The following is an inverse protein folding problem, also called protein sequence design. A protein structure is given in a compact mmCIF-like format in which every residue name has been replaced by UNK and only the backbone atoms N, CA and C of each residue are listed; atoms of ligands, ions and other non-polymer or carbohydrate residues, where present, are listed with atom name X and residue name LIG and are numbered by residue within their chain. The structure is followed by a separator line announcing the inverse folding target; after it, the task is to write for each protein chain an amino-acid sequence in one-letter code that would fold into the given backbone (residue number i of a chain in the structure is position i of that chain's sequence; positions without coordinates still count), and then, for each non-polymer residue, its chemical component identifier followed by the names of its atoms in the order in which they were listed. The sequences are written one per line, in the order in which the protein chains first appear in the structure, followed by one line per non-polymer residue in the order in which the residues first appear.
data_IF_425317372567
#
_entry.id   IF_425317372567
#
_cell.length_a   1.000
_cell.length_b   1.000
_cell.length_c   1.000
_cell.angle_alpha   90.00
_cell.angle_beta   90.00
_cell.angle_gamma   90.00
#
_symmetry.space_group_name_H-M   'P 1'
#
loop_
_entity.id
_entity.type
_entity.pdbx_description
1 polymer ?
#
# COMPACT_ATOMS: atom_id res chain seq x y z
N UNK A 1 -8.32 20.90 -10.79
CA UNK A 1 -9.46 20.58 -11.23
C UNK A 1 -10.46 19.31 -10.81
N UNK A 2 -11.75 19.64 -9.92
CA UNK A 2 -12.05 18.30 -9.10
C UNK A 2 -13.03 17.74 -10.72
N UNK A 3 -12.75 16.63 -10.62
CA UNK A 3 -13.68 16.03 -12.19
C UNK A 3 -14.58 15.94 -11.86
N UNK A 4 -15.26 16.35 -13.04
CA UNK A 4 -16.71 16.08 -13.18
C UNK A 4 -17.64 15.07 -12.44
N UNK A 5 -17.90 15.00 -11.85
CA UNK A 5 -19.16 14.06 -10.82
C UNK A 5 -19.89 12.82 -11.67
N UNK A 6 -20.15 13.50 -13.35
CA UNK A 6 -20.68 12.49 -14.36
C UNK A 6 -19.74 11.68 -14.81
N UNK A 7 -18.30 12.17 -15.26
CA UNK A 7 -17.49 11.67 -15.98
C UNK A 7 -16.86 10.65 -14.68
N UNK A 8 -16.75 10.68 -13.54
CA UNK A 8 -16.56 10.02 -12.77
C UNK A 8 -17.11 8.59 -12.77
N UNK A 9 -18.54 9.21 -12.78
CA UNK A 9 -19.50 7.68 -12.32
C UNK A 9 -19.72 7.36 -13.63
N UNK A 10 -19.21 7.79 -14.69
CA UNK A 10 -19.18 7.24 -16.36
C UNK A 10 -18.03 6.19 -16.00
N UNK A 11 -16.95 6.47 -15.98
CA UNK A 11 -15.98 5.98 -16.22
C UNK A 11 -15.79 4.81 -15.00
N UNK A 12 -16.14 5.10 -13.91
CA UNK A 12 -16.21 3.65 -12.99
C UNK A 12 -17.55 2.85 -13.41
N UNK A 13 -18.52 3.02 -14.06
CA UNK A 13 -19.58 2.18 -14.62
C UNK A 13 -19.15 1.62 -15.37
N UNK A 14 -18.19 1.97 -16.56
CA UNK A 14 -17.43 1.57 -17.72
C UNK A 14 -16.65 0.48 -17.33
N UNK A 15 -15.62 1.19 -16.21
CA UNK A 15 -14.96 -0.17 -15.70
C UNK A 15 -15.13 -1.69 -15.13
N UNK A 16 -16.34 -0.96 -14.61
CA UNK A 16 -16.83 -2.34 -13.85
C UNK A 16 -17.62 -3.41 -14.70
N UNK A 17 -18.01 -2.82 -15.31
CA UNK A 17 -18.94 -3.45 -16.96
C UNK A 17 -17.33 -4.54 -17.77
N UNK A 18 -16.34 -3.84 -17.84
CA UNK A 18 -15.32 -4.42 -18.84
C UNK A 18 -14.72 -5.36 -17.92
N UNK A 19 -14.52 -5.15 -16.43
CA UNK A 19 -13.94 -6.30 -15.61
C UNK A 19 -15.08 -7.46 -15.70
N UNK A 20 -16.24 -7.19 -15.77
CA UNK A 20 -17.01 -8.26 -16.00
C UNK A 20 -17.13 -8.61 -17.51
N UNK A 21 -15.97 -8.41 -18.51
CA UNK A 21 -16.88 -8.70 -19.71
C UNK A 21 -18.34 -8.96 -20.30
N UNK A 22 -18.96 -7.68 -19.83
CA UNK A 22 -20.16 -7.72 -19.96
C UNK A 22 -20.39 -6.72 -21.23
N UNK A 23 -21.64 -7.14 -22.27
CA UNK A 23 -21.84 -5.96 -23.20
C UNK A 23 -22.45 -4.90 -22.49
N UNK A 24 -23.07 -3.90 -22.85
CA UNK A 24 -23.60 -2.74 -22.84
C UNK A 24 -25.31 -3.30 -22.84
N UNK A 25 -25.69 -4.13 -23.16
CA UNK A 25 -26.81 -4.67 -23.33
C UNK A 25 -27.27 -5.72 -21.95
N UNK A 26 -26.18 -6.27 -21.41
CA UNK A 26 -25.94 -7.15 -20.59
C UNK A 26 -26.00 -6.08 -19.15
N UNK A 27 -25.63 -5.47 -19.49
CA UNK A 27 -25.47 -4.67 -18.10
C UNK A 27 -26.60 -3.86 -18.02
N UNK A 28 -27.85 -3.63 -18.96
CA UNK A 28 -29.06 -2.91 -18.60
C UNK A 28 -30.16 -4.05 -18.84
N UNK A 29 -29.88 -5.02 -18.65
CA UNK A 29 -30.82 -6.05 -18.22
C UNK A 29 -30.48 -6.31 -17.39
N UNK A 30 -29.58 -6.79 -16.50
CA UNK A 30 -29.19 -7.06 -15.04
C UNK A 30 -29.63 -5.59 -14.11
N UNK A 31 -29.54 -4.53 -14.93
CA UNK A 31 -29.92 -3.54 -14.19
C UNK A 31 -31.40 -2.91 -14.26
N UNK A 32 -32.39 -2.96 -14.85
CA UNK A 32 -33.07 -2.46 -15.26
C UNK A 32 -32.74 -0.86 -16.29
N UNK A 33 -31.31 -0.66 -16.26
CA UNK A 33 -31.68 0.34 -16.46
C UNK A 33 -31.25 0.71 -18.67
N UNK A 34 -32.01 1.35 -19.29
CA UNK A 34 -31.25 1.61 -20.85
C UNK A 34 -30.32 1.67 -21.33
N UNK A 35 -30.27 0.82 -22.53
CA UNK A 35 -28.77 1.20 -22.96
C UNK A 35 -28.27 2.22 -23.11
N UNK A 36 -29.52 3.03 -24.09
CA UNK A 36 -29.27 4.60 -24.58
C UNK A 36 -28.68 5.16 -23.15
N UNK A 37 -29.32 4.93 -22.30
CA UNK A 37 -28.79 6.03 -20.73
C UNK A 37 -27.27 5.32 -20.16
N UNK A 38 -27.43 4.06 -20.81
CA UNK A 38 -25.82 3.98 -20.08
C UNK A 38 -25.17 4.45 -21.03
N UNK A 39 -25.15 4.12 -21.90
CA UNK A 39 -24.37 5.32 -23.19
C UNK A 39 -23.99 6.12 -23.19
N UNK A 40 -25.03 6.95 -22.70
CA UNK A 40 -25.20 8.47 -22.00
C UNK A 40 -24.23 8.70 -20.88
N UNK A 41 -24.37 7.63 -19.60
CA UNK A 41 -23.48 7.28 -18.87
C UNK A 41 -22.30 7.39 -18.92
N UNK A 42 -21.82 5.95 -19.66
CA UNK A 42 -20.38 6.18 -19.62
C UNK A 42 -19.19 6.82 -20.23
N UNK A 43 -19.89 7.75 -20.66
CA UNK A 43 -19.61 9.04 -21.48
C UNK A 43 -19.57 10.55 -20.87
N UNK A 44 -19.65 10.26 -19.57
CA UNK A 44 -20.09 11.00 -18.50
C UNK A 44 -20.96 12.15 -18.94
N UNK A 45 -22.04 12.04 -19.15
CA UNK A 45 -22.97 12.78 -20.12
C UNK A 45 -24.77 13.01 -19.17
N UNK A 46 -24.50 11.45 -18.36
CA UNK A 46 -25.72 10.87 -17.93
C UNK A 46 -25.65 11.11 -16.68
N UNK A 47 -26.62 11.89 -16.29
CA UNK A 47 -26.85 12.50 -14.95
C UNK A 47 -27.93 11.56 -14.65
N UNK A 48 -27.44 10.53 -13.24
CA UNK A 48 -28.13 9.46 -12.65
C UNK A 48 -28.78 9.93 -11.33
N UNK A 49 -30.55 9.57 -11.39
CA UNK A 49 -30.67 9.38 -10.06
C UNK A 49 -30.17 8.47 -9.16
N UNK A 50 -29.99 8.64 -7.72
CA UNK A 50 -29.63 7.37 -6.68
C UNK A 50 -30.45 6.22 -7.02
N UNK A 51 -31.61 6.32 -7.01
CA UNK A 51 -32.51 4.95 -7.44
C UNK A 51 -31.41 3.96 -8.52
N UNK A 52 -31.48 4.93 -9.66
CA UNK A 52 -30.83 4.16 -11.11
C UNK A 52 -29.59 4.02 -10.36
N UNK A 53 -28.28 4.80 -9.67
CA UNK A 53 -27.25 3.98 -8.87
C UNK A 53 -27.36 3.20 -8.22
N UNK A 54 -28.00 2.96 -7.42
CA UNK A 54 -28.37 1.62 -6.49
C UNK A 54 -28.56 0.28 -7.32
N UNK A 55 -29.64 0.41 -8.08
CA UNK A 55 -30.06 -0.51 -9.29
C UNK A 55 -28.66 -0.73 -9.83
N UNK A 56 -27.92 0.13 -10.61
CA UNK A 56 -26.56 -0.18 -11.01
C UNK A 56 -25.45 -1.11 -9.93
N UNK A 57 -25.38 -0.29 -8.87
CA UNK A 57 -24.52 -0.99 -7.84
C UNK A 57 -25.10 -2.44 -7.49
N UNK A 58 -26.21 -2.54 -7.50
CA UNK A 58 -26.24 -3.77 -7.38
C UNK A 58 -26.44 -4.86 -7.67
N UNK A 59 -26.50 -4.50 -9.46
CA UNK A 59 -25.70 -5.66 -10.38
C UNK A 59 -24.85 -5.88 -10.77
N UNK A 60 -23.82 -4.78 -10.18
CA UNK A 60 -22.24 -5.07 -10.01
C UNK A 60 -21.91 -6.22 -8.56
N UNK A 61 -22.75 -6.05 -7.70
CA UNK A 61 -23.06 -6.57 -6.42
C UNK A 61 -21.59 -5.27 -5.72
N UNK A 62 -22.24 -4.33 -5.46
CA UNK A 62 -21.58 -2.64 -5.07
C UNK A 62 -22.66 -2.23 -4.38
N UNK A 63 -21.87 -1.16 -3.44
CA UNK A 63 -22.74 -0.39 -3.08
C UNK A 63 -23.03 1.01 -3.71
N UNK A 64 -23.69 1.79 -3.91
CA UNK A 64 -23.99 3.39 -4.67
C UNK A 64 -22.59 3.79 -4.30
N UNK A 65 -21.85 3.60 -2.53
CA UNK A 65 -20.83 4.29 -2.62
C UNK A 65 -19.87 4.28 -3.53
N UNK A 66 -19.53 2.88 -4.00
CA UNK A 66 -18.41 2.46 -4.50
C UNK A 66 -18.42 3.13 -6.22
N UNK A 67 -19.64 3.45 -6.58
CA UNK A 67 -19.79 3.77 -7.50
C UNK A 67 -19.35 5.48 -8.02
N UNK A 68 -19.56 5.73 -6.56
CA UNK A 68 -19.31 7.39 -6.42
C UNK A 68 -18.18 8.07 -5.97
N UNK A 69 -17.01 6.77 -5.33
CA UNK A 69 -16.21 7.11 -4.87
C UNK A 69 -14.91 7.66 -6.38
N UNK A 70 -13.52 8.51 -6.28
CA UNK A 70 -12.81 8.59 -6.63
C UNK A 70 -11.87 7.61 -7.31
N UNK A 71 -11.86 6.19 -6.38
CA UNK A 71 -10.75 5.40 -5.78
C UNK A 71 -11.32 4.36 -6.98
N UNK A 72 -9.94 4.17 -8.00
CA UNK A 72 -10.26 3.44 -9.30
C UNK A 72 -9.83 2.03 -8.41
N UNK A 73 -10.82 0.85 -9.19
CA UNK A 73 -10.79 0.04 -8.38
C UNK A 73 -9.50 -0.53 -9.02
N UNK A 74 -8.88 -0.79 -9.93
CA UNK A 74 -7.47 -1.15 -10.05
C UNK A 74 -6.22 -0.31 -9.39
N UNK A 75 -6.54 0.56 -9.15
CA UNK A 75 -5.50 1.66 -8.64
C UNK A 75 -5.56 1.41 -7.15
N UNK A 76 -3.90 0.90 -6.74
CA UNK A 76 -3.29 0.62 -5.55
C UNK A 76 -4.15 1.34 -4.30
N UNK A 77 -4.59 0.69 -3.66
CA UNK A 77 -5.07 1.10 -1.93
C UNK A 77 -3.86 1.40 -0.93
N UNK A 78 -3.15 0.99 -1.32
CA UNK A 78 -2.35 0.55 -0.16
C UNK A 78 -0.67 1.21 -0.36
N UNK A 79 0.09 2.04 0.53
CA UNK A 79 1.32 2.74 0.46
C UNK A 79 2.06 2.17 1.06
N UNK A 80 2.95 1.66 0.20
CA UNK A 80 3.77 0.28 1.24
C UNK A 80 5.17 1.43 1.43
N UNK A 81 5.15 1.27 2.48
CA UNK A 81 6.44 2.20 2.85
C UNK A 81 8.07 0.74 3.10
N UNK A 82 9.06 0.80 2.09
CA UNK A 82 9.81 -0.42 2.15
C UNK A 82 11.23 0.78 2.57
N UNK A 83 12.37 -0.21 3.08
CA UNK A 83 13.34 0.11 3.71
C UNK A 83 14.09 -0.96 5.02
N UNK A 84 14.66 -0.64 5.26
CA UNK A 84 16.17 -1.27 6.70
C UNK A 84 15.56 -0.48 7.61
N UNK A 85 15.57 -1.25 9.03
CA UNK A 85 15.58 -0.82 10.26
C UNK A 85 15.78 0.78 10.26
N UNK A 86 15.60 1.53 11.15
CA UNK A 86 15.67 3.07 11.27
C UNK A 86 15.45 3.69 9.88
N UNK A 87 15.24 3.27 8.84
CA UNK A 87 14.88 4.15 7.92
C UNK A 87 13.42 4.91 8.06
N UNK A 88 12.63 5.02 9.39
CA UNK A 88 11.67 5.84 9.42
C UNK A 88 10.27 4.91 8.89
N UNK A 89 10.33 4.26 8.72
CA UNK A 89 8.78 3.62 8.45
C UNK A 89 7.77 3.86 9.34
N UNK A 90 7.73 3.69 10.63
CA UNK A 90 6.66 3.77 11.19
C UNK A 90 6.52 5.08 11.94
N UNK A 91 7.76 6.01 12.14
CA UNK A 91 7.56 7.13 12.01
C UNK A 91 6.76 8.35 10.86
N UNK A 92 7.37 7.98 9.81
CA UNK A 92 6.94 9.09 8.83
C UNK A 92 5.85 7.84 8.01
N UNK A 93 5.42 6.88 8.17
CA UNK A 93 4.06 6.35 7.77
C UNK A 93 2.86 6.43 9.07
N UNK A 94 3.25 6.55 10.14
CA UNK A 94 1.85 7.08 11.12
C UNK A 94 1.91 8.47 10.72
N UNK A 95 2.39 9.46 10.70
CA UNK A 95 2.48 10.98 9.44
C UNK A 95 1.85 10.89 8.72
N UNK A 96 2.15 10.12 7.38
CA UNK A 96 1.67 10.61 5.95
C UNK A 96 0.08 9.70 6.71
N UNK A 97 -0.04 8.71 7.09
CA UNK A 97 -1.42 7.67 7.39
C UNK A 97 -2.73 9.42 7.80
N UNK A 98 -2.06 9.66 8.91
CA UNK A 98 -3.03 10.61 9.83
C UNK A 98 -3.22 12.28 8.77
N UNK A 99 -2.41 12.49 8.09
CA UNK A 99 -2.71 13.31 6.94
C UNK A 99 -3.20 13.04 5.80
N UNK A 100 -3.33 12.16 5.83
CA UNK A 100 -4.16 11.33 4.60
C UNK A 100 -5.58 10.94 5.02
N UNK A 101 -5.73 10.66 5.73
CA UNK A 101 -7.14 10.13 7.01
C UNK A 101 -7.16 8.40 6.42
N UNK A 102 -6.01 8.07 6.58
CA UNK A 102 -5.23 6.60 6.50
C UNK A 102 -5.21 5.86 7.16
N UNK A 103 -5.77 4.25 7.59
CA UNK A 103 -4.95 3.27 7.93
C UNK A 103 -3.28 3.83 8.45
N UNK A 104 -2.81 3.45 9.53
CA UNK A 104 -1.76 2.45 9.59
C UNK A 104 -1.56 1.80 9.79
N UNK A 105 -0.34 0.52 9.52
CA UNK A 105 -0.55 -1.03 9.49
C UNK A 105 0.71 -0.91 9.49
N UNK A 106 1.69 -2.08 10.39
CA UNK A 106 3.00 -2.39 10.59
C UNK A 106 2.66 -3.93 10.38
N UNK A 107 3.91 -4.38 9.18
CA UNK A 107 3.24 -5.84 9.13
C UNK A 107 3.84 -6.56 10.20
N UNK A 108 5.40 -6.14 10.33
CA UNK A 108 5.84 -6.88 11.58
C UNK A 108 4.93 -7.20 12.97
N UNK A 109 4.36 -5.61 13.01
CA UNK A 109 3.25 -6.49 14.56
C UNK A 109 1.89 -7.22 13.99
N UNK A 110 1.28 -7.46 12.58
CA UNK A 110 0.79 -8.27 12.28
C UNK A 110 1.23 -9.70 12.53
N UNK A 111 2.31 -9.96 11.89
CA UNK A 111 3.09 -11.11 12.28
C UNK A 111 3.40 -11.77 13.54
N UNK A 112 3.80 -10.66 14.62
CA UNK A 112 3.71 -10.94 16.17
C UNK A 112 2.51 -11.58 16.42
N UNK A 113 1.26 -10.58 16.23
CA UNK A 113 -0.05 -11.14 16.61
C UNK A 113 -0.38 -12.55 16.50
N UNK A 114 -0.27 -12.25 14.79
CA UNK A 114 -0.84 -14.16 14.20
C UNK A 114 0.13 -15.54 14.90
N UNK A 115 1.38 -14.70 15.18
CA UNK A 115 2.05 -15.89 15.65
C UNK A 115 2.01 -16.35 17.38
N UNK A 116 1.35 -14.88 17.62
CA UNK A 116 1.63 -15.47 19.36
C UNK A 116 2.76 -14.82 19.73
N UNK A 117 3.72 -14.70 19.67
CA UNK A 117 5.24 -14.44 20.06
C UNK A 117 6.07 -13.18 19.11
N UNK A 118 7.02 -12.45 20.09
CA UNK A 118 7.71 -11.90 19.16
C UNK A 118 8.83 -12.34 18.05
N UNK A 119 9.05 -11.37 17.11
CA UNK A 119 9.39 -12.06 16.03
C UNK A 119 11.09 -12.44 16.19
N UNK A 120 11.87 -12.44 17.37
CA UNK A 120 12.95 -12.67 18.00
C UNK A 120 13.07 -14.13 18.29
N UNK A 121 11.89 -14.47 18.90
CA UNK A 121 11.07 -15.78 19.28
C UNK A 121 10.66 -16.48 18.03
N UNK A 122 9.98 -15.64 16.97
CA UNK A 122 9.88 -16.85 16.26
C UNK A 122 11.10 -16.99 14.88
N UNK A 123 12.46 -15.96 15.13
CA UNK A 123 13.23 -16.54 14.62
C UNK A 123 14.39 -18.05 15.59
N UNK A 124 14.34 -17.73 15.97
CA UNK A 124 14.70 -18.87 17.52
C UNK A 124 14.70 -19.93 17.11
N UNK A 125 12.92 -19.88 17.26
CA UNK A 125 12.53 -21.32 17.32
C UNK A 125 12.30 -21.58 16.12
N UNK A 126 11.87 -20.85 15.09
CA UNK A 126 11.25 -21.13 14.12
C UNK A 126 12.08 -20.81 12.61
N UNK A 127 13.04 -20.81 12.35
CA UNK A 127 14.32 -19.72 11.77
C UNK A 127 13.09 -19.08 10.53
N UNK A 128 14.55 -18.73 9.91
CA UNK A 128 13.78 -17.43 8.59
C UNK A 128 13.00 -18.44 8.08
N UNK A 129 12.57 -19.05 6.84
CA UNK A 129 11.94 -20.23 6.30
C UNK A 129 10.49 -20.15 7.01
N UNK A 130 10.09 -20.45 7.82
CA UNK A 130 9.11 -20.18 8.43
C UNK A 130 8.90 -18.42 8.69
N UNK A 131 9.77 -17.62 9.13
CA UNK A 131 9.04 -16.43 8.73
C UNK A 131 8.64 -15.70 7.83
N UNK A 132 9.22 -16.52 6.63
CA UNK A 132 8.99 -15.63 5.74
C UNK A 132 8.05 -16.26 4.89
N UNK A 133 7.05 -17.64 5.04
CA UNK A 133 5.93 -18.18 5.30
C UNK A 133 5.03 -17.18 5.75
N UNK A 134 5.38 -17.35 6.71
CA UNK A 134 4.05 -16.44 7.87
C UNK A 134 3.93 -14.54 7.32
N UNK A 135 5.27 -13.83 7.29
CA UNK A 135 5.37 -12.56 6.63
C UNK A 135 4.30 -12.46 5.05
N UNK A 136 4.67 -13.66 3.96
CA UNK A 136 3.98 -13.52 3.52
C UNK A 136 2.27 -13.81 3.21
N UNK A 137 1.76 -14.91 3.92
CA UNK A 137 0.50 -15.11 4.42
C UNK A 137 -0.32 -14.16 5.02
N UNK A 138 0.36 -13.10 6.17
CA UNK A 138 -0.05 -12.36 6.71
C UNK A 138 -0.26 -11.32 6.14
N UNK A 139 0.91 -10.75 5.04
CA UNK A 139 0.89 -9.92 4.02
C UNK A 139 -0.34 -9.73 2.95
N UNK A 140 -0.52 -11.08 2.56
CA UNK A 140 -1.92 -11.56 1.39
C UNK A 140 -3.06 -11.53 2.36
N UNK A 141 -3.19 -11.56 3.33
CA UNK A 141 -4.03 -11.12 4.72
C UNK A 141 -4.69 -10.07 4.47
N UNK A 142 -3.71 -9.01 5.17
CA UNK A 142 -3.41 -7.78 5.19
C UNK A 142 -4.16 -6.92 3.39
N UNK A 143 -3.81 -7.21 2.53
CA UNK A 143 -4.01 -6.65 0.94
C UNK A 143 -5.13 -7.40 1.22
N UNK A 144 -5.66 -8.31 1.22
CA UNK A 144 -7.06 -8.82 1.10
C UNK A 144 -8.26 -8.19 1.47
N UNK A 145 -7.90 -7.06 2.67
CA UNK A 145 -8.88 -6.25 3.63
C UNK A 145 -9.64 -5.39 2.54
N UNK A 146 -8.62 -5.06 1.00
CA UNK A 146 -9.15 -4.05 0.72
C UNK A 146 -9.31 -2.48 0.88
N UNK A 147 -8.58 -2.22 1.86
CA UNK A 147 -8.64 -0.96 2.29
C UNK A 147 -7.63 -0.01 2.43
N UNK A 148 -7.85 1.27 2.23
CA UNK A 148 -6.85 2.32 2.23
C UNK A 148 -5.86 2.18 3.40
N UNK A 149 -4.81 2.03 3.51
CA UNK A 149 -3.89 2.20 4.12
C UNK A 149 -2.41 2.45 3.79
N UNK A 150 -1.63 3.23 4.86
CA UNK A 150 -0.48 3.07 4.84
C UNK A 150 0.39 2.11 5.65
N UNK A 151 1.11 1.00 4.71
CA UNK A 151 2.17 0.17 4.79
C UNK A 151 2.99 0.02 5.50
N UNK A 152 3.67 -0.34 6.74
CA UNK A 152 4.93 -0.37 6.99
C UNK A 152 5.29 -2.00 6.83
N UNK A 153 6.38 -2.18 6.19
CA UNK A 153 7.18 -3.61 5.59
C UNK A 153 8.26 -4.08 6.51
N UNK A 154 8.75 -4.94 6.65
CA UNK A 154 9.84 -5.66 7.50
C UNK A 154 11.06 -5.16 6.56
N UNK A 155 12.13 -5.07 7.49
CA UNK A 155 13.26 -4.34 6.60
C UNK A 155 14.33 -5.55 5.62
N UNK A 156 13.39 -6.90 5.44
CA UNK A 156 13.69 -7.91 4.68
C UNK A 156 12.37 -8.05 3.73
N UNK A 157 11.62 -7.46 3.79
CA UNK A 157 10.44 -8.05 2.65
C UNK A 157 10.85 -8.00 1.33
N UNK A 158 11.95 -6.93 0.50
CA UNK A 158 12.36 -6.92 -0.62
C UNK A 158 13.18 -8.46 -0.93
N UNK A 159 13.79 -9.30 0.07
CA UNK A 159 14.15 -10.09 -0.30
C UNK A 159 13.67 -11.28 -0.45
N UNK A 160 12.18 -11.36 -0.47
CA UNK A 160 11.68 -12.67 -0.66
C UNK A 160 10.88 -12.07 -1.94
N UNK A 161 11.55 -12.70 -3.12
CA UNK A 161 10.89 -12.58 -4.54
C UNK A 161 9.07 -12.45 -4.81
N UNK A 162 8.74 -13.34 -4.18
CA UNK A 162 7.08 -13.60 -3.35
C UNK A 162 6.59 -12.60 -2.84
N UNK A 163 6.72 -12.09 -1.93
CA UNK A 163 6.71 -11.28 -0.87
C UNK A 163 6.81 -9.85 -1.63
N UNK A 164 7.69 -9.34 -2.39
CA UNK A 164 7.75 -7.98 -3.21
C UNK A 164 6.72 -8.00 -4.20
N UNK A 165 7.23 -9.35 -5.09
CA UNK A 165 6.03 -9.35 -6.07
C UNK A 165 4.30 -8.62 -5.93
N UNK A 166 4.06 -9.38 -4.39
CA UNK A 166 2.57 -9.05 -4.37
C UNK A 166 2.67 -7.55 -3.40
N UNK A 167 3.65 -7.04 -3.26
CA UNK A 167 3.51 -5.56 -2.80
C UNK A 167 3.51 -4.91 -4.26
N UNK A 168 4.61 -5.24 -5.16
CA UNK A 168 4.18 -4.18 -6.27
C UNK A 168 3.31 -4.58 -7.16
N UNK A 169 2.51 -5.08 -6.74
CA UNK A 169 1.07 -5.88 -7.80
C UNK A 169 -0.63 -4.70 -6.60
N UNK A 170 0.32 -4.91 -5.64
CA UNK A 170 -1.20 -4.20 -4.62
C UNK A 170 -1.11 -2.95 -4.20
N UNK A 171 0.24 -2.90 -4.14
CA UNK A 171 0.45 -1.09 -3.68
C UNK A 171 1.51 -0.34 -4.30
N UNK A 172 1.24 0.50 -4.18
CA UNK A 172 2.37 1.86 -4.30
C UNK A 172 3.85 1.72 -3.57
N UNK A 173 4.40 1.56 -4.07
CA UNK A 173 5.84 1.14 -2.97
C UNK A 173 6.57 2.00 -3.30
N UNK A 174 6.83 2.61 -1.27
CA UNK A 174 7.61 3.45 -1.68
C UNK A 174 9.50 3.36 -0.60
N UNK A 175 10.35 3.59 -1.55
CA UNK A 175 11.40 3.25 -0.79
C UNK A 175 12.14 4.48 0.06
N UNK A 176 11.82 4.33 1.34
CA UNK A 176 12.73 5.34 2.57
C UNK A 176 14.09 5.02 2.29
N UNK A 177 14.71 6.17 1.57
CA UNK A 177 16.53 5.63 1.77
C UNK A 177 17.08 6.75 2.52
N UNK A 178 17.64 6.09 3.63
CA UNK A 178 18.87 7.29 4.63
C UNK A 178 19.94 6.99 4.18
N UNK A 179 20.89 7.48 4.76
CA UNK A 179 22.61 7.24 5.04
C UNK A 179 22.69 6.17 6.04
N UNK A 180 23.57 5.42 5.92
CA UNK A 180 24.18 4.76 6.91
C UNK A 180 23.97 5.34 8.42
N UNK A 181 24.33 6.05 8.56
CA UNK A 181 24.77 6.80 9.92
C UNK A 181 23.59 7.25 10.76
N UNK A 182 22.33 7.48 9.99
CA UNK A 182 21.26 7.49 10.15
C UNK A 182 20.26 6.84 10.65
N UNK A 183 20.65 5.45 9.19
CA UNK A 183 19.94 3.88 10.35
C UNK A 183 20.59 3.86 11.65
N UNK A 184 22.03 4.10 11.71
CA UNK A 184 22.24 3.69 12.98
C UNK A 184 21.78 4.47 14.17
N UNK A 185 22.23 6.10 14.17
CA UNK A 185 21.35 6.74 15.30
C UNK A 185 20.02 6.21 15.19
N UNK A 186 19.65 6.13 14.55
CA UNK A 186 18.09 5.66 14.59
C UNK A 186 17.71 4.49 15.72
N UNK A 187 18.26 3.54 15.07
CA UNK A 187 18.33 2.20 16.33
C UNK A 187 18.69 2.37 17.29
N UNK A 188 19.72 3.05 17.28
CA UNK A 188 20.92 3.22 19.03
C UNK A 188 19.78 3.98 19.78
N UNK A 189 19.11 4.95 19.25
CA UNK A 189 18.22 6.09 19.83
C UNK A 189 16.48 5.09 20.55
N UNK A 190 16.44 4.27 19.75
CA UNK A 190 15.04 3.29 19.85
C UNK A 190 15.35 2.04 20.93
N UNK A 191 16.53 2.69 21.64
CA UNK A 191 16.78 1.62 22.88
C UNK A 191 17.52 -0.06 22.51
N UNK A 192 17.63 -0.49 21.15
CA UNK A 192 17.73 -1.11 20.64
C UNK A 192 19.26 -1.89 20.04
N UNK A 193 19.70 -2.34 21.14
CA UNK A 193 21.38 -2.21 20.92
C UNK A 193 22.16 -3.77 20.78
N UNK A 194 21.01 -4.63 20.22
CA UNK A 194 21.31 -6.07 19.96
C UNK A 194 22.30 -6.25 19.31
N UNK A 195 22.36 -5.53 17.77
CA UNK A 195 23.18 -5.90 16.37
C UNK A 195 24.63 -5.02 16.82
N UNK A 196 24.45 -3.87 17.27
CA UNK A 196 25.50 -2.87 17.46
C UNK A 196 26.33 -2.34 18.40
N UNK A 197 26.29 -2.89 19.65
CA UNK A 197 26.76 -2.14 21.13
C UNK A 197 28.15 -2.56 21.08
N UNK A 198 28.52 -3.92 20.81
CA UNK A 198 29.75 -4.55 20.74
C UNK A 198 30.73 -5.37 20.15
N UNK A 199 30.51 -4.73 18.41
CA UNK A 199 30.61 -5.20 17.17
C UNK A 199 31.74 -3.92 16.55
N UNK A 200 33.08 -4.05 17.10
CA UNK A 200 33.49 -3.00 15.97
C UNK A 200 33.51 -2.69 14.67
N UNK A 201 33.23 -3.92 13.72
CA UNK A 201 32.87 -4.04 12.20
C UNK A 201 31.16 -3.38 11.91
N UNK A 202 30.00 -3.61 12.98
CA UNK A 202 29.04 -3.30 12.63
C UNK A 202 28.50 -2.20 12.21
N UNK A 203 29.19 -1.18 11.79
CA UNK A 203 29.05 -0.05 10.68
C UNK A 203 29.12 -0.73 9.48
N UNK A 204 30.30 -1.37 9.44
CA UNK A 204 30.78 -2.02 8.08
C UNK A 204 29.49 -2.89 7.32
N UNK A 205 29.29 -4.01 8.80
CA UNK A 205 27.92 -4.68 8.48
C UNK A 205 26.76 -4.00 7.70
N UNK A 206 26.55 -3.31 8.99
CA UNK A 206 25.18 -1.97 7.87
C UNK A 206 25.48 -1.78 6.69
N UNK A 207 26.75 -1.14 6.42
CA UNK A 207 26.97 -0.53 4.75
C UNK A 207 26.65 -1.30 3.76
N UNK A 208 27.45 -2.76 4.11
CA UNK A 208 26.91 -4.28 2.94
C UNK A 208 26.40 -4.26 3.07
N UNK A 209 25.04 -4.61 4.52
CA UNK A 209 23.50 -5.25 4.08
C UNK A 209 22.84 -3.66 3.12
N UNK A 210 23.36 -2.39 3.32
CA UNK A 210 22.60 -1.46 2.54
C UNK A 210 22.89 -1.81 0.90
N UNK A 211 24.03 -1.81 0.75
CA UNK A 211 24.46 -1.84 -0.85
C UNK A 211 24.07 -2.86 -1.03
N UNK A 212 23.99 -4.41 -0.65
CA UNK A 212 23.22 -5.59 -0.91
C UNK A 212 21.84 -5.99 -1.19
N UNK A 213 21.44 -4.24 -0.65
CA UNK A 213 19.42 -4.57 -0.49
C UNK A 213 19.03 -3.53 -1.29
N UNK A 214 20.35 -2.21 -1.78
CA UNK A 214 19.74 -0.94 -2.71
C UNK A 214 19.36 -1.73 -3.92
N UNK A 215 19.52 -2.49 -4.56
CA UNK A 215 19.11 -2.74 -6.01
C UNK A 215 17.75 -2.65 -5.75
N UNK A 216 17.25 -4.04 -4.86
CA UNK A 216 16.04 -4.67 -4.66
C UNK A 216 15.69 -3.14 -4.00
N UNK A 217 15.89 -2.61 -3.40
CA UNK A 217 14.81 -1.27 -3.04
C UNK A 217 14.65 -0.29 -3.87
N UNK A 218 15.86 0.29 -4.83
CA UNK A 218 15.28 0.67 -5.92
C UNK A 218 14.61 0.62 -6.64
N UNK A 219 14.03 -0.59 -7.07
CA UNK A 219 12.65 -1.02 -7.94
C UNK A 219 11.38 -0.61 -7.65
N UNK A 220 11.19 0.14 -6.17
CA UNK A 220 10.19 0.72 -5.53
C UNK A 220 9.39 1.70 -6.97
N UNK A 221 8.63 1.75 -6.96
CA UNK A 221 7.55 2.92 -7.85
C UNK A 221 8.49 4.69 -7.72
N UNK A 222 8.62 4.97 -6.23
CA UNK A 222 9.44 5.57 -5.44
C UNK A 222 10.31 5.75 -4.63
N UNK A 223 11.59 6.42 -4.34
CA UNK A 223 12.42 6.81 -3.79
C UNK A 223 12.58 8.33 -3.08
N UNK A 224 12.31 8.14 -1.93
CA UNK A 224 12.40 9.40 -0.92
C UNK A 224 13.64 9.47 -0.06
N UNK A 225 14.16 10.27 -0.11
CA UNK A 225 15.20 10.76 0.50
C UNK A 225 15.20 10.99 2.33
N UNK A 226 15.91 10.44 3.40
CA UNK A 226 14.94 10.80 4.44
C UNK A 226 16.53 11.60 5.41
N UNK A 227 17.46 11.39 4.57
CA UNK A 227 18.94 12.15 6.01
C UNK A 227 18.37 13.60 5.26
N UNK A 228 18.92 14.31 6.94
CA UNK A 228 18.93 15.70 6.40
C UNK A 228 17.46 16.24 6.10
N UNK A 229 16.44 15.92 6.83
CA UNK A 229 14.87 16.37 6.45
C UNK A 229 14.36 16.21 7.87
N UNK A 230 13.70 17.05 7.83
CA UNK A 230 12.04 17.10 8.77
C UNK A 230 10.95 15.80 8.56
N UNK A 231 10.33 15.63 8.85
CA UNK A 231 9.24 14.33 9.21
C UNK A 231 8.21 15.15 7.64
N UNK A 232 8.02 16.21 8.18
CA UNK A 232 7.21 17.31 7.75
C UNK A 232 6.92 17.37 6.07
N UNK A 233 8.53 17.61 5.80
CA UNK A 233 8.76 18.06 4.80
C UNK A 233 8.85 16.52 3.92
N UNK A 234 9.60 15.10 4.81
CA UNK A 234 8.89 13.54 3.92
C UNK A 234 7.94 13.43 3.89
N UNK A 235 6.86 14.30 4.50
CA UNK A 235 5.03 13.81 4.63
C UNK A 235 4.99 14.43 3.31
N UNK A 236 4.97 15.74 3.16
CA UNK A 236 4.37 16.61 2.13
C UNK A 236 5.04 16.38 0.82
N UNK A 237 6.53 15.49 0.58
CA UNK A 237 6.92 14.97 -0.82
C UNK A 237 6.10 13.80 -1.24
N UNK A 238 6.12 12.81 -0.02
CA UNK A 238 5.48 11.78 -0.27
C UNK A 238 3.85 12.01 -0.87
N UNK A 239 2.88 12.91 -0.34
CA UNK A 239 1.41 13.36 -0.53
C UNK A 239 1.67 14.22 -2.12
N UNK A 240 2.44 14.75 -2.26
CA UNK A 240 2.52 15.42 -3.72
C UNK A 240 2.95 14.13 -4.84
N UNK A 241 3.75 12.76 -4.54
CA UNK A 241 4.40 11.82 -5.43
C UNK A 241 3.54 10.54 -5.10
N UNK A 242 2.78 10.12 -4.39
CA UNK A 242 1.97 8.75 -4.69
C UNK A 242 0.44 9.59 -4.26
N UNK A 243 -0.19 8.86 -5.00
CA UNK A 243 -1.91 8.91 -5.65
C UNK A 243 -2.44 7.38 -5.39
N UNK A 244 -3.16 7.39 -4.40
CA UNK A 244 -4.01 6.46 -4.32
C UNK A 244 -5.29 6.52 -4.77
N UNK A 245 -6.47 5.11 -5.43
CA UNK A 245 -7.42 5.59 -5.22
C UNK A 245 -8.58 5.34 -4.63
#
# INVERSE_FOLDING_TARGET
MAADILELVGRRVRGERGRRDWTIRELAERSGVSVRFLVQLESGRGNISVKRLADLARAFTLSPADLLSDAHPDAPQVIALLGLRGAGKTTIGKQLARRMHLRFVELDRRIERAADMSLGELFSLYGEDYYRRLERDTLASVLAERRAMVLATGGGSVTSPETFAMLKKSAVTVWLRAAPEDHWDRVVSQGDRRPMADHPQAMADLRTLLASREPLYASADHTIQTSNRTIDDIVDELRASVHIG
#
